data_IF_496762365459
#
_entry.id   IF_496762365459
#
_cell.length_a   1.000
_cell.length_b   1.000
_cell.length_c   1.000
_cell.angle_alpha   90.00
_cell.angle_beta   90.00
_cell.angle_gamma   90.00
#
_symmetry.space_group_name_H-M   'P 1'
#
loop_
_entity.id
_entity.type
_entity.pdbx_description
1 polymer ?
#
# COMPACT_ATOMS: atom_id res chain seq x y z
N UNK A 1 -35.36 17.35 -19.55
CA UNK A 1 -34.85 16.43 -18.54
C UNK A 1 -33.26 15.66 -19.09
N UNK A 2 -33.38 14.61 -19.99
CA UNK A 2 -32.71 13.57 -20.64
C UNK A 2 -31.87 14.51 -20.94
N UNK A 3 -31.67 15.49 -21.81
CA UNK A 3 -30.05 16.45 -22.16
C UNK A 3 -29.58 16.72 -20.56
N UNK A 4 -30.03 17.05 -19.81
CA UNK A 4 -29.40 17.41 -18.30
C UNK A 4 -28.56 16.32 -17.96
N UNK A 5 -29.02 14.98 -17.90
CA UNK A 5 -28.68 13.89 -17.04
C UNK A 5 -27.33 13.23 -18.19
N UNK A 6 -27.20 13.62 -19.43
CA UNK A 6 -26.69 13.20 -20.33
C UNK A 6 -25.07 13.84 -20.38
N UNK A 7 -25.21 15.03 -19.83
CA UNK A 7 -24.17 16.28 -19.45
C UNK A 7 -23.66 15.79 -17.91
N UNK A 8 -24.49 15.56 -17.07
CA UNK A 8 -24.16 15.57 -16.07
C UNK A 8 -23.14 14.27 -15.66
N UNK A 9 -24.00 12.88 -16.69
CA UNK A 9 -22.62 12.33 -16.61
C UNK A 9 -21.37 12.51 -17.19
N UNK A 10 -21.47 13.43 -18.56
CA UNK A 10 -19.99 13.33 -19.17
C UNK A 10 -19.51 14.59 -18.63
N UNK A 11 -19.59 15.10 -17.52
CA UNK A 11 -19.64 16.07 -16.42
C UNK A 11 -18.69 14.85 -14.97
N UNK A 12 -19.34 13.91 -15.23
CA UNK A 12 -18.63 12.93 -13.59
C UNK A 12 -17.74 12.50 -14.27
N UNK A 13 -17.64 11.92 -15.57
CA UNK A 13 -16.57 10.79 -16.13
C UNK A 13 -14.84 11.67 -16.28
N UNK A 14 -15.43 13.14 -16.60
CA UNK A 14 -14.49 14.11 -16.88
C UNK A 14 -13.57 14.13 -15.15
N UNK A 15 -14.36 14.09 -14.41
CA UNK A 15 -13.93 14.20 -12.92
C UNK A 15 -12.98 12.70 -12.24
N UNK A 16 -14.01 11.49 -12.84
CA UNK A 16 -13.25 10.41 -12.53
C UNK A 16 -11.75 10.24 -13.48
N UNK A 17 -11.70 10.84 -14.61
CA UNK A 17 -10.23 10.37 -15.42
C UNK A 17 -9.22 11.39 -15.03
N UNK A 18 -10.03 12.73 -14.60
CA UNK A 18 -8.85 14.13 -13.93
C UNK A 18 -7.86 13.10 -12.62
N UNK A 19 -9.25 12.44 -11.68
CA UNK A 19 -8.14 12.01 -10.15
C UNK A 19 -7.65 10.78 -11.02
N UNK A 20 -8.20 9.71 -12.02
CA UNK A 20 -7.28 9.13 -12.15
C UNK A 20 -6.05 9.22 -12.80
N UNK A 21 -5.38 10.56 -13.44
CA UNK A 21 -4.62 11.26 -14.15
C UNK A 21 -3.33 11.68 -13.18
N UNK A 22 -4.56 12.18 -12.53
CA UNK A 22 -3.75 12.64 -11.13
C UNK A 22 -3.10 12.02 -10.63
N UNK A 23 -3.72 10.77 -9.81
CA UNK A 23 -3.25 9.79 -9.08
C UNK A 23 -2.05 8.94 -10.11
N UNK A 24 -1.61 8.39 -11.32
CA UNK A 24 -1.26 8.85 -12.01
C UNK A 24 0.31 8.89 -12.02
N UNK A 25 -0.05 10.26 -12.33
CA UNK A 25 1.25 11.45 -12.51
C UNK A 25 1.52 11.41 -10.87
N UNK A 26 1.14 11.13 -9.91
CA UNK A 26 1.56 11.15 -8.63
C UNK A 26 2.91 9.95 -8.26
N UNK A 27 2.08 8.61 -8.99
CA UNK A 27 2.63 6.96 -9.16
C UNK A 27 4.33 7.60 -9.91
N UNK A 28 3.77 8.19 -11.12
CA UNK A 28 4.83 8.28 -12.35
C UNK A 28 6.33 9.03 -11.34
N UNK A 29 5.77 10.10 -10.59
CA UNK A 29 6.39 11.24 -9.90
C UNK A 29 7.70 10.35 -8.54
N UNK A 30 6.72 9.50 -7.74
CA UNK A 30 7.42 8.67 -6.86
C UNK A 30 8.62 7.84 -7.23
N UNK A 31 7.95 7.27 -8.82
CA UNK A 31 9.02 6.43 -9.52
C UNK A 31 10.03 6.62 -9.75
N UNK A 32 9.84 8.41 -10.63
CA UNK A 32 11.31 9.17 -10.91
C UNK A 32 12.01 9.53 -8.96
N UNK A 33 11.34 9.58 -8.21
CA UNK A 33 12.26 9.67 -7.34
C UNK A 33 12.99 8.94 -7.07
N UNK A 34 12.26 7.63 -7.18
CA UNK A 34 13.16 6.11 -6.52
C UNK A 34 14.36 6.61 -7.75
N UNK A 35 14.08 6.47 -8.84
CA UNK A 35 15.34 6.74 -9.68
C UNK A 35 16.31 7.45 -9.75
N UNK A 36 16.13 8.41 -9.36
CA UNK A 36 17.15 9.76 -8.77
C UNK A 36 17.78 8.90 -8.08
N UNK A 37 17.14 8.76 -6.87
CA UNK A 37 18.16 7.82 -5.57
C UNK A 37 18.81 6.82 -5.76
N UNK A 38 18.70 5.97 -6.91
CA UNK A 38 19.47 4.83 -7.93
C UNK A 38 20.40 5.82 -8.03
N UNK A 39 20.82 6.65 -8.85
CA UNK A 39 21.52 7.51 -9.81
C UNK A 39 22.35 8.39 -9.09
N UNK A 40 22.32 8.99 -7.62
CA UNK A 40 22.86 8.85 -6.45
C UNK A 40 23.95 7.61 -5.82
N UNK A 41 23.78 6.83 -6.74
CA UNK A 41 24.44 5.68 -5.89
C UNK A 41 26.00 5.67 -6.98
N UNK A 42 25.70 6.57 -8.09
CA UNK A 42 27.42 6.44 -8.72
C UNK A 42 28.18 7.41 -7.94
N UNK A 43 28.28 8.28 -6.94
CA UNK A 43 28.47 8.79 -5.60
C UNK A 43 29.34 7.47 -4.86
N UNK A 44 30.38 7.57 -5.03
CA UNK A 44 31.15 6.35 -3.65
C UNK A 44 30.75 5.95 -2.39
N UNK A 45 29.69 6.83 -1.52
CA UNK A 45 29.52 7.24 -0.45
C UNK A 45 28.66 6.42 -0.79
N UNK A 46 27.31 6.81 -1.98
CA UNK A 46 26.20 6.05 -1.45
C UNK A 46 25.95 4.85 -2.20
N UNK A 47 27.06 4.35 -3.09
CA UNK A 47 27.17 3.32 -3.54
C UNK A 47 27.15 1.83 -2.67
N UNK A 48 28.08 2.17 -1.74
CA UNK A 48 28.16 1.28 -0.35
C UNK A 48 26.97 1.12 0.76
N UNK A 49 25.73 2.63 0.68
CA UNK A 49 24.98 2.64 1.23
C UNK A 49 23.74 1.59 0.65
N UNK A 50 23.64 1.67 -1.03
CA UNK A 50 23.10 1.23 -1.98
C UNK A 50 22.88 -0.41 -1.96
N UNK A 51 24.51 -0.41 -1.51
CA UNK A 51 24.73 -1.91 -1.99
C UNK A 51 24.48 -3.00 -0.37
N UNK A 52 24.46 -2.25 0.78
CA UNK A 52 24.14 -1.93 2.10
C UNK A 52 22.13 -2.38 2.47
N UNK A 53 21.82 -1.75 1.58
CA UNK A 53 20.07 -2.12 1.60
C UNK A 53 19.60 -3.38 0.75
N UNK A 54 20.51 -2.89 -0.36
CA UNK A 54 20.46 -4.06 -1.02
C UNK A 54 19.98 -5.87 -0.58
N UNK A 55 21.44 -5.85 -0.25
CA UNK A 55 21.91 -7.23 0.56
C UNK A 55 20.66 -7.42 1.96
N UNK A 56 20.50 -6.57 2.46
CA UNK A 56 19.72 -5.71 3.65
C UNK A 56 18.26 -6.35 2.98
N UNK A 57 17.84 -6.29 2.32
CA UNK A 57 16.34 -6.20 1.36
C UNK A 57 16.11 -7.67 1.20
N UNK A 58 17.05 -8.18 0.96
CA UNK A 58 17.39 -9.90 0.83
C UNK A 58 16.74 -10.37 2.54
N UNK A 59 17.18 -10.14 3.09
CA UNK A 59 17.26 -10.76 4.56
C UNK A 59 15.45 -10.20 5.22
N UNK A 60 15.23 -8.63 4.37
CA UNK A 60 14.39 -8.63 5.04
C UNK A 60 13.20 -9.06 4.21
N UNK A 61 13.11 -9.31 3.39
CA UNK A 61 11.80 -10.15 2.57
C UNK A 61 11.94 -11.08 2.62
N UNK A 62 12.76 -12.54 3.28
CA UNK A 62 12.68 -13.44 3.98
C UNK A 62 12.08 -13.64 5.18
N UNK A 63 12.44 -12.31 5.96
CA UNK A 63 11.69 -12.29 7.20
C UNK A 63 10.00 -11.82 6.86
N UNK A 64 10.04 -10.80 5.64
CA UNK A 64 8.62 -10.50 5.42
C UNK A 64 7.67 -11.42 5.39
N UNK A 65 8.18 -12.66 4.75
CA UNK A 65 7.32 -13.66 4.12
C UNK A 65 6.85 -14.15 5.67
N UNK A 66 8.31 -15.05 6.52
CA UNK A 66 7.71 -15.34 7.66
C UNK A 66 6.87 -14.62 8.59
N UNK A 67 6.85 -12.80 9.00
CA UNK A 67 6.24 -12.67 9.48
C UNK A 67 4.59 -12.44 8.66
N UNK A 68 4.47 -12.28 7.52
CA UNK A 68 3.11 -11.91 6.78
C UNK A 68 1.91 -13.28 6.81
N UNK A 69 3.07 -14.12 6.58
CA UNK A 69 2.41 -15.91 7.05
C UNK A 69 1.70 -15.85 8.04
N UNK A 70 3.03 -15.34 9.76
CA UNK A 70 2.51 -15.50 11.08
C UNK A 70 1.12 -14.46 11.50
N UNK A 71 1.53 -13.23 10.65
CA UNK A 71 0.70 -12.46 10.97
C UNK A 71 -0.92 -12.55 10.73
N UNK A 72 -1.01 -12.93 8.97
CA UNK A 72 -1.78 -13.58 8.45
C UNK A 72 -2.86 -14.34 9.46
N UNK A 73 -2.01 -15.43 10.20
CA UNK A 73 -2.59 -16.79 10.79
C UNK A 73 -3.31 -16.00 12.14
N UNK A 74 -2.81 -14.84 12.56
CA UNK A 74 -3.05 -14.34 13.39
C UNK A 74 -4.21 -13.59 13.41
N UNK A 75 -4.18 -12.71 12.46
CA UNK A 75 -5.59 -12.16 11.83
C UNK A 75 -6.92 -13.43 11.97
N UNK A 76 -6.39 -14.61 10.78
CA UNK A 76 -7.17 -15.29 11.02
C UNK A 76 -8.39 -16.02 12.24
N UNK A 77 -7.40 -16.47 12.98
CA UNK A 77 -7.50 -16.57 14.49
C UNK A 77 -8.30 -15.72 15.49
N UNK A 78 -8.11 -14.24 15.15
CA UNK A 78 -8.68 -13.11 15.80
C UNK A 78 -10.44 -13.20 15.10
N UNK A 79 -10.12 -13.18 14.04
CA UNK A 79 -11.59 -13.39 13.65
C UNK A 79 -12.45 -14.67 13.59
N UNK A 80 -12.07 -15.63 13.68
CA UNK A 80 -12.37 -16.83 14.24
C UNK A 80 -13.26 -16.77 15.56
N UNK A 81 -12.14 -16.31 16.72
CA UNK A 81 -12.63 -16.39 18.20
C UNK A 81 -13.35 -14.83 18.29
N UNK A 82 -13.06 -13.99 17.91
CA UNK A 82 -13.68 -12.66 18.37
C UNK A 82 -14.64 -11.82 17.29
N UNK A 83 -15.30 -12.87 16.26
CA UNK A 83 -15.72 -11.92 15.13
C UNK A 83 -17.14 -12.08 15.22
N UNK A 84 -17.74 -12.51 16.35
CA UNK A 84 -18.93 -12.70 16.22
C UNK A 84 -19.24 -11.62 17.45
N UNK A 85 -18.45 -11.36 18.23
CA UNK A 85 -18.45 -10.54 19.58
C UNK A 85 -18.15 -9.00 19.11
N UNK A 86 -16.86 -9.26 18.06
CA UNK A 86 -16.31 -7.31 18.70
C UNK A 86 -16.38 -7.10 16.80
N UNK A 87 -16.86 -6.14 16.46
CA UNK A 87 -17.02 -5.36 15.22
C UNK A 87 -15.67 -5.19 14.42
N UNK A 88 -14.62 -4.88 15.40
CA UNK A 88 -13.52 -4.92 14.87
C UNK A 88 -12.30 -5.98 14.34
N UNK A 89 -13.12 -7.30 14.21
CA UNK A 89 -12.65 -8.56 14.01
C UNK A 89 -13.81 -9.52 13.02
N UNK A 90 -14.55 -8.21 12.36
CA UNK A 90 -15.96 -8.79 12.17
C UNK A 90 -15.61 -9.36 10.36
N UNK A 91 -14.50 -8.71 9.67
CA UNK A 91 -13.78 -9.65 8.30
C UNK A 91 -12.49 -9.72 8.74
N UNK A 92 -11.68 -10.61 7.92
CA UNK A 92 -9.92 -10.90 7.66
C UNK A 92 -9.72 -10.10 7.74
N UNK A 93 -9.98 -8.81 6.90
CA UNK A 93 -9.37 -7.30 6.34
C UNK A 93 -9.61 -6.50 7.56
N UNK A 94 -10.08 -6.29 8.33
CA UNK A 94 -10.54 -5.37 9.87
C UNK A 94 -9.78 -6.19 10.49
N UNK A 95 -9.39 -7.60 10.63
CA UNK A 95 -8.65 -8.25 11.65
C UNK A 95 -7.14 -7.60 11.30
N UNK A 96 -6.59 -7.82 10.21
CA UNK A 96 -5.29 -7.53 9.88
C UNK A 96 -5.38 -6.07 9.87
N UNK A 97 -6.14 -4.99 9.76
CA UNK A 97 -5.75 -3.90 10.17
C UNK A 97 -6.20 -3.36 11.51
N UNK A 98 -6.88 -4.21 12.39
CA UNK A 98 -7.01 -3.63 13.66
C UNK A 98 -5.68 -4.59 14.37
N UNK A 99 -5.09 -5.72 13.57
CA UNK A 99 -3.37 -5.78 14.10
C UNK A 99 -2.69 -5.20 14.64
N UNK A 100 -2.65 -4.30 13.28
CA UNK A 100 -1.56 -3.09 12.83
C UNK A 100 -2.02 -1.85 13.39
N UNK A 101 -3.51 -1.69 13.77
CA UNK A 101 -3.43 -0.17 14.82
C UNK A 101 -3.14 0.00 15.83
N UNK A 102 -3.11 1.05 16.52
CA UNK A 102 -2.89 1.34 17.70
C UNK A 102 -3.73 0.71 18.57
N UNK A 103 -3.68 -0.33 19.11
CA UNK A 103 -4.35 -0.96 20.72
C UNK A 103 -4.96 0.21 21.57
N UNK A 104 -6.35 0.58 20.98
CA UNK A 104 -6.90 1.26 21.61
C UNK A 104 -8.71 0.84 22.17
#
# INVERSE_FOLDING_TARGET
TGQYLTELLRASQIETLADSLRTLTMVILCLCCSRFVFFLATHPRVAILAETVRIGSDDMFHFFILFATLYSLLAFLARWVFGDSLAQFKSFNDALYTQAGPFR
#
